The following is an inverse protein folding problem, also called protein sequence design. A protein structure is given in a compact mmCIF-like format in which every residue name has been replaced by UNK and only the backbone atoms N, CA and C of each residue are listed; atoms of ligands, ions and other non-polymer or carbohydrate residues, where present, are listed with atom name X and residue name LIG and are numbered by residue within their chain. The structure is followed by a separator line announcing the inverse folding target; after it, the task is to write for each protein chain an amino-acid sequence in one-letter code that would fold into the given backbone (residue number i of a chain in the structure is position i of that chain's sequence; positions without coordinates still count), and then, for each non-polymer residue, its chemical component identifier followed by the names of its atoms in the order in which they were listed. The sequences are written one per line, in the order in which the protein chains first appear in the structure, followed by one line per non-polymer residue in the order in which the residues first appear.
data_IF_063726484578
#
_entry.id   IF_063726484578
#
_cell.length_a   1.000
_cell.length_b   1.000
_cell.length_c   1.000
_cell.angle_alpha   90.00
_cell.angle_beta   90.00
_cell.angle_gamma   90.00
#
_symmetry.space_group_name_H-M   'P 1'
#
loop_
_entity.id
_entity.type
_entity.pdbx_description
1 polymer ?
#
# COMPACT_ATOMS: atom_id res chain seq x y z
N UNK A 1 -2.82 2.57 -15.44
CA UNK A 1 -4.14 2.47 -16.71
C UNK A 1 -5.36 3.38 -15.71
N UNK A 2 -6.16 4.33 -16.12
CA UNK A 2 -7.37 4.81 -15.46
C UNK A 2 -8.65 4.47 -16.16
N UNK A 3 -9.58 4.28 -15.37
CA UNK A 3 -10.63 4.29 -15.51
C UNK A 3 -11.58 5.24 -15.84
N UNK A 4 -11.71 5.68 -17.26
CA UNK A 4 -13.08 7.25 -17.03
C UNK A 4 -14.71 6.65 -16.96
N UNK A 5 -15.24 6.85 -16.31
CA UNK A 5 -16.53 6.25 -15.71
C UNK A 5 -17.06 7.03 -16.78
N UNK A 6 -16.99 8.07 -17.30
CA UNK A 6 -17.73 8.79 -18.34
C UNK A 6 -17.91 8.19 -20.05
N UNK A 7 -16.87 7.40 -20.28
CA UNK A 7 -16.86 7.08 -22.04
C UNK A 7 -16.61 5.49 -21.48
N UNK A 8 -16.38 5.01 -20.22
CA UNK A 8 -15.96 3.69 -19.72
C UNK A 8 -15.27 2.72 -20.40
N UNK A 9 -13.72 3.82 -20.83
CA UNK A 9 -12.60 3.21 -21.34
C UNK A 9 -11.43 3.20 -20.20
N UNK A 10 -10.45 2.54 -20.63
CA UNK A 10 -9.37 2.19 -19.93
C UNK A 10 -8.31 3.11 -20.69
N UNK A 11 -7.95 4.23 -19.50
CA UNK A 11 -6.65 5.31 -20.60
C UNK A 11 -5.42 4.87 -19.65
N UNK A 12 -4.37 5.03 -20.70
CA UNK A 12 -3.03 5.09 -20.06
C UNK A 12 -3.10 6.21 -19.06
N UNK A 13 -2.18 6.28 -17.94
CA UNK A 13 -2.16 7.37 -17.18
C UNK A 13 -0.55 7.64 -16.76
N UNK A 14 -0.16 9.14 -16.94
CA UNK A 14 1.15 9.42 -17.11
C UNK A 14 1.37 8.87 -15.37
N UNK A 15 2.62 8.34 -15.43
CA UNK A 15 3.28 8.26 -14.44
C UNK A 15 4.00 10.02 -13.93
N UNK A 16 4.59 9.68 -12.55
CA UNK A 16 5.48 10.92 -12.10
C UNK A 16 7.12 10.50 -12.81
N UNK A 17 7.53 11.83 -13.17
CA UNK A 17 8.88 11.52 -14.11
C UNK A 17 9.91 10.96 -13.67
N UNK A 18 9.89 11.04 -11.87
CA UNK A 18 11.12 10.02 -11.28
C UNK A 18 10.69 8.43 -11.05
N UNK A 19 9.24 7.99 -11.48
CA UNK A 19 8.64 6.71 -11.39
C UNK A 19 8.80 6.70 -12.71
N UNK A 20 9.04 6.86 -13.55
CA UNK A 20 8.99 6.40 -15.30
C UNK A 20 10.57 6.09 -15.69
N UNK A 21 11.36 6.42 -14.82
CA UNK A 21 13.08 5.81 -14.85
C UNK A 21 12.85 4.33 -14.24
N UNK A 22 11.95 4.28 -13.14
CA UNK A 22 12.50 3.21 -12.33
C UNK A 22 12.21 1.77 -12.97
N UNK A 23 12.59 1.24 -12.15
CA UNK A 23 12.63 -0.81 -12.81
C UNK A 23 11.46 -1.54 -12.83
N UNK A 24 10.64 -1.62 -13.85
CA UNK A 24 9.10 -2.25 -12.86
C UNK A 24 9.24 -3.57 -12.35
N UNK A 25 10.24 -4.86 -11.96
CA UNK A 25 10.76 -5.39 -11.12
C UNK A 25 10.91 -4.88 -9.83
N UNK A 26 11.06 -3.62 -9.58
CA UNK A 26 11.04 -3.18 -8.40
C UNK A 26 9.85 -2.08 -7.84
N UNK A 27 8.96 -1.85 -8.85
CA UNK A 27 7.86 -1.30 -8.51
C UNK A 27 6.74 -1.61 -8.25
N UNK A 28 5.46 -1.57 -7.37
CA UNK A 28 4.58 -1.82 -6.77
C UNK A 28 3.29 -0.58 -6.59
N UNK A 29 2.30 -1.19 -7.04
CA UNK A 29 1.31 -0.33 -7.30
C UNK A 29 0.38 -0.21 -5.89
N UNK A 30 -0.29 0.54 -4.84
CA UNK A 30 -1.17 0.28 -3.84
C UNK A 30 -2.00 1.04 -4.03
N UNK A 31 -3.47 0.40 -3.53
CA UNK A 31 -4.61 1.24 -2.83
C UNK A 31 -3.92 2.69 -1.89
N UNK A 32 -4.33 3.52 -2.11
CA UNK A 32 -4.36 4.57 -1.57
C UNK A 32 -5.37 5.24 -0.52
N UNK A 33 -5.57 5.00 0.49
CA UNK A 33 -6.68 5.72 1.31
C UNK A 33 -8.12 4.83 0.60
N UNK A 34 -9.20 5.83 0.44
CA UNK A 34 -10.83 5.65 -0.04
C UNK A 34 -10.60 5.04 -1.51
N UNK A 35 -9.99 6.90 -1.99
CA UNK A 35 -10.29 6.31 -3.53
C UNK A 35 -9.14 6.98 -4.77
N UNK A 36 -7.08 6.53 -3.92
CA UNK A 36 -6.58 6.64 -4.96
C UNK A 36 -5.34 6.01 -4.86
N UNK A 37 -4.28 6.22 -5.34
CA UNK A 37 -3.19 5.07 -5.20
C UNK A 37 -1.79 5.80 -5.11
N UNK A 38 -1.16 5.11 -5.01
CA UNK A 38 0.22 5.06 -4.40
C UNK A 38 1.23 3.85 -4.78
N UNK A 39 2.21 4.41 -5.84
CA UNK A 39 3.57 4.23 -6.47
C UNK A 39 4.49 3.60 -5.22
N UNK A 40 4.71 2.33 -5.08
CA UNK A 40 6.00 2.79 -4.34
C UNK A 40 7.41 1.37 -5.14
N UNK A 41 8.42 2.10 -5.28
CA UNK A 41 9.17 1.71 -5.69
C UNK A 41 10.80 1.37 -5.21
N UNK A 42 11.52 0.65 -5.96
CA UNK A 42 12.62 0.65 -4.96
C UNK A 42 13.95 1.04 -6.12
N UNK A 43 15.09 1.89 -5.23
CA UNK A 43 16.32 1.68 -6.23
C UNK A 43 17.00 0.46 -6.34
N UNK A 44 17.52 0.36 -7.54
CA UNK A 44 18.68 -1.07 -8.06
C UNK A 44 19.09 -1.29 -6.92
N UNK A 45 19.88 -2.64 -6.31
CA UNK A 45 20.39 -3.31 -5.56
C UNK A 45 19.89 -2.84 -4.27
N UNK A 46 18.89 -1.61 -4.03
CA UNK A 46 18.33 -1.58 -2.43
C UNK A 46 17.56 -2.72 -1.88
N UNK A 47 17.57 -3.48 -0.93
CA UNK A 47 16.64 -3.97 -0.22
C UNK A 47 15.54 -3.40 0.67
N UNK A 48 15.82 -2.26 1.48
CA UNK A 48 15.25 -1.53 2.77
C UNK A 48 14.67 -0.38 2.17
N UNK A 49 15.11 0.31 0.93
CA UNK A 49 14.89 1.52 0.90
C UNK A 49 13.87 1.64 0.11
N UNK A 50 13.03 2.38 -0.01
CA UNK A 50 11.88 3.00 -1.31
C UNK A 50 11.26 4.47 -1.18
N UNK A 51 10.63 4.63 -2.27
CA UNK A 51 10.15 5.62 -2.25
C UNK A 51 8.54 5.94 -2.52
N UNK A 52 8.20 6.35 -2.03
CA UNK A 52 6.15 6.36 -2.23
C UNK A 52 5.86 7.63 -2.80
N UNK A 53 5.20 7.74 -3.83
CA UNK A 53 4.60 8.73 -4.33
C UNK A 53 2.87 8.50 -4.51
N UNK A 54 2.19 9.60 -3.93
CA UNK A 54 0.75 9.06 -4.19
C UNK A 54 0.13 9.92 -5.07
N UNK A 55 -1.45 9.98 -5.84
CA UNK A 55 -1.80 11.08 -6.72
C UNK A 55 -3.10 11.20 -5.41
N UNK A 56 -2.83 13.00 -5.25
CA UNK A 56 -3.61 13.14 -4.34
C UNK A 56 -5.07 13.00 -4.71
N UNK A 57 -5.18 13.19 -6.34
CA UNK A 57 -6.85 13.19 -6.78
C UNK A 57 -6.53 12.21 -7.74
N UNK A 58 -7.61 11.15 -8.08
CA UNK A 58 -7.20 10.08 -9.00
C UNK A 58 -7.65 10.40 -10.60
N UNK A 59 -6.62 10.19 -11.67
CA UNK A 59 -7.26 11.06 -12.46
C UNK A 59 -6.36 11.90 -12.69
N UNK A 60 -5.91 12.79 -11.60
CA UNK A 60 -5.15 14.05 -12.49
C UNK A 60 -4.06 14.08 -11.91
N UNK A 61 -3.14 13.65 -13.35
CA UNK A 61 -2.05 13.77 -13.39
C UNK A 61 -1.04 14.96 -12.20
N UNK A 62 -1.12 15.84 -11.87
CA UNK A 62 -0.51 16.68 -11.50
C UNK A 62 -0.87 16.99 -11.00
N UNK A 63 -1.55 15.89 -9.78
CA UNK A 63 -1.64 15.51 -8.15
C UNK A 63 -0.52 15.01 -7.73
N UNK A 64 0.04 14.13 -8.57
CA UNK A 64 1.07 13.17 -8.59
C UNK A 64 2.28 13.82 -7.03
N UNK A 65 2.17 13.51 -6.18
CA UNK A 65 3.11 14.12 -4.88
C UNK A 65 3.82 12.94 -4.06
N UNK A 66 5.37 13.05 -4.02
CA UNK A 66 6.30 12.39 -3.35
C UNK A 66 5.78 12.37 -2.10
N UNK A 67 5.30 11.26 -1.01
CA UNK A 67 4.96 11.17 0.02
C UNK A 67 5.77 10.60 1.07
N UNK A 68 6.95 10.20 0.72
CA UNK A 68 8.10 10.08 1.54
C UNK A 68 9.25 8.62 0.79
N UNK A 69 10.27 9.18 1.42
CA UNK A 69 11.80 7.97 1.47
C UNK A 69 12.04 7.73 2.25
N UNK A 70 11.75 6.24 2.25
CA UNK A 70 12.24 5.60 3.68
C UNK A 70 13.48 4.67 3.13
N UNK A 71 14.42 5.10 4.16
CA UNK A 71 15.73 4.70 4.42
C UNK A 71 15.50 3.59 5.10
N UNK A 72 15.36 2.40 5.23
CA UNK A 72 15.50 1.05 5.63
C UNK A 72 17.21 0.98 6.10
N UNK A 73 17.29 0.65 7.61
CA UNK A 73 18.84 0.44 7.79
C UNK A 73 19.11 -1.16 8.10
N UNK A 74 18.07 -1.87 7.64
CA UNK A 74 17.18 -3.14 7.63
C UNK A 74 18.25 -4.70 6.55
N UNK A 75 19.44 -4.96 6.60
CA UNK A 75 20.18 -6.33 5.74
C UNK A 75 18.34 -6.78 5.03
N UNK A 76 17.45 -6.89 5.57
CA UNK A 76 16.27 -7.79 5.20
C UNK A 76 15.27 -6.60 4.25
N UNK A 77 14.70 -7.73 3.12
CA UNK A 77 13.96 -7.25 2.15
C UNK A 77 12.81 -6.25 2.81
N UNK A 78 12.48 -5.24 2.78
CA UNK A 78 11.41 -4.61 3.35
C UNK A 78 10.15 -4.55 2.28
N UNK A 79 9.03 -4.99 2.34
CA UNK A 79 7.77 -4.73 1.79
C UNK A 79 6.55 -4.28 1.80
N UNK A 80 6.12 -3.27 1.76
CA UNK A 80 4.96 -2.28 1.63
C UNK A 80 3.80 -3.05 1.27
N UNK A 81 3.04 -3.33 2.47
CA UNK A 81 1.60 -4.32 2.24
C UNK A 81 0.55 -3.15 2.15
N UNK A 82 0.50 -2.25 2.68
CA UNK A 82 -0.28 -0.92 2.41
C UNK A 82 -0.37 0.22 3.39
N UNK A 83 -1.28 0.77 3.04
CA UNK A 83 -1.63 2.07 4.27
C UNK A 83 -2.14 2.16 5.20
N UNK A 84 -2.20 2.73 6.34
CA UNK A 84 -3.17 2.74 7.49
C UNK A 84 -3.55 4.06 7.01
N UNK A 85 -2.81 5.11 7.19
CA UNK A 85 -3.17 6.37 7.38
C UNK A 85 -2.01 7.23 6.48
N UNK A 86 -2.16 8.87 5.81
CA UNK A 86 -1.06 9.42 5.45
C UNK A 86 0.01 9.60 6.13
N UNK A 87 0.47 8.86 7.70
CA UNK A 87 1.20 9.23 8.20
C UNK A 87 2.23 7.74 8.60
N UNK A 88 1.26 6.55 8.46
CA UNK A 88 1.49 5.12 8.98
C UNK A 88 1.15 4.01 7.79
N UNK A 89 2.76 3.51 7.79
CA UNK A 89 2.38 2.14 6.66
C UNK A 89 2.84 0.49 7.27
N UNK A 90 2.26 -0.82 6.68
CA UNK A 90 2.15 -1.44 7.16
C UNK A 90 3.61 -2.29 6.36
N UNK A 91 4.77 -2.29 6.60
CA UNK A 91 5.58 -3.35 6.26
C UNK A 91 5.45 -4.64 6.82
N UNK A 92 5.67 -5.50 5.41
CA UNK A 92 6.27 -6.92 5.68
C UNK A 92 7.75 -7.18 5.60
N UNK A 93 8.40 -7.72 5.94
CA UNK A 93 9.67 -8.70 6.05
C UNK A 93 9.10 -9.94 5.80
N UNK A 94 10.96 -10.87 5.74
CA UNK A 94 10.71 -12.86 5.94
C UNK A 94 9.94 -12.82 6.85
N UNK A 95 10.02 -12.44 8.37
CA UNK A 95 9.99 -12.54 9.44
C UNK A 95 8.78 -11.64 10.72
N UNK A 96 8.58 -11.09 10.06
CA UNK A 96 7.55 -9.92 10.96
C UNK A 96 6.78 -9.10 9.96
N UNK A 97 5.28 -8.87 10.30
CA UNK A 97 4.58 -7.75 9.70
C UNK A 97 5.03 -6.64 11.08
N UNK A 98 5.18 -5.04 10.56
CA UNK A 98 4.75 -4.02 11.60
C UNK A 98 4.45 -2.76 11.27
N UNK A 99 3.97 -1.93 12.28
CA UNK A 99 3.68 -0.41 11.49
C UNK A 99 4.29 0.05 11.41
N UNK A 100 4.86 1.41 10.72
CA UNK A 100 6.11 2.22 10.51
C UNK A 100 5.32 3.25 10.06
N UNK A 101 5.89 4.46 11.24
CA UNK A 101 5.79 6.18 10.88
C UNK A 101 6.39 6.32 10.15
N UNK A 102 6.21 7.21 9.06
CA UNK A 102 6.55 7.89 8.23
C UNK A 102 7.58 9.12 8.64
N UNK A 103 6.49 10.31 9.27
CA UNK A 103 7.28 11.14 10.08
C UNK A 103 8.61 10.87 10.61
N UNK A 104 8.71 10.18 11.50
CA UNK A 104 9.86 9.76 12.21
C UNK A 104 11.02 8.91 11.62
N UNK A 105 10.38 8.00 10.71
CA UNK A 105 10.87 6.99 10.04
C UNK A 105 11.12 6.01 11.10
N UNK A 106 10.00 5.42 11.71
CA UNK A 106 10.55 4.29 13.14
C UNK A 106 9.53 3.32 12.65
N UNK A 107 10.14 2.03 12.95
CA UNK A 107 9.08 1.67 13.21
C UNK A 107 8.27 1.60 14.52
N UNK A 108 7.28 1.31 14.70
CA UNK A 108 6.27 1.65 16.14
C UNK A 108 5.91 0.45 16.58
N UNK A 109 5.40 -1.31 15.92
CA UNK A 109 4.89 -2.04 16.74
C UNK A 109 5.24 -3.50 15.70
N UNK A 110 5.21 -4.34 16.04
CA UNK A 110 5.25 -5.19 15.47
C UNK A 110 3.65 -6.55 15.75
N UNK A 111 3.46 -6.33 14.46
CA UNK A 111 2.48 -6.64 14.96
C UNK A 111 2.27 -8.32 14.26
N UNK A 112 2.70 -8.91 14.17
CA UNK A 112 2.81 -10.29 13.52
C UNK A 112 4.33 -11.07 13.16
N UNK A 113 4.72 -11.58 14.60
CA UNK A 113 6.03 -12.46 14.11
C UNK A 113 5.62 -13.74 13.14
N UNK A 114 5.58 -13.88 12.23
CA UNK A 114 5.67 -15.18 10.93
C UNK A 114 6.82 -15.83 10.69
N UNK A 115 7.32 -17.15 10.47
CA UNK A 115 7.82 -17.88 10.40
C UNK A 115 7.90 -17.89 9.00
N UNK A 116 7.03 -17.44 7.85
CA UNK A 116 7.04 -17.82 6.72
C UNK A 116 6.39 -16.29 5.98
N UNK A 117 7.11 -15.70 5.25
CA UNK A 117 7.13 -14.67 4.18
C UNK A 117 6.19 -14.58 3.32
N UNK A 118 5.89 -15.57 2.82
CA UNK A 118 4.75 -16.02 1.83
C UNK A 118 3.55 -15.64 2.80
N UNK A 119 3.52 -16.80 3.71
CA UNK A 119 1.84 -16.31 4.81
C UNK A 119 1.93 -14.72 4.78
N UNK A 120 2.85 -14.27 4.91
CA UNK A 120 2.71 -12.51 5.49
C UNK A 120 2.47 -11.92 4.03
N UNK A 121 2.78 -11.86 2.92
CA UNK A 121 2.59 -11.36 2.23
C UNK A 121 1.09 -11.88 1.22
N UNK A 122 0.77 -12.87 1.77
CA UNK A 122 -0.67 -13.15 1.48
C UNK A 122 -1.58 -12.61 2.32
N UNK A 123 -1.16 -12.67 3.75
CA UNK A 123 -2.46 -12.02 4.80
C UNK A 123 -2.39 -10.55 3.91
N UNK A 124 -1.30 -9.71 3.89
CA UNK A 124 -1.37 -8.01 3.78
C UNK A 124 -2.51 -8.13 2.61
N UNK A 125 -2.01 -9.10 1.58
CA UNK A 125 -2.89 -8.91 0.09
C UNK A 125 -4.82 -9.34 0.29
N UNK A 126 -4.61 -10.08 1.47
CA UNK A 126 -6.26 -10.48 1.92
C UNK A 126 -6.96 -9.55 2.55
N UNK A 127 -5.92 -9.02 3.41
CA UNK A 127 -6.66 -8.35 4.64
C UNK A 127 -7.15 -7.03 4.15
N UNK A 128 -6.25 -6.45 2.93
CA UNK A 128 -6.61 -5.27 2.17
C UNK A 128 -7.91 -5.15 1.44
N UNK A 129 -7.57 -6.45 0.78
CA UNK A 129 -9.06 -6.90 0.06
C UNK A 129 -10.22 -6.99 0.61
N UNK A 130 -10.53 -7.72 2.01
CA UNK A 130 -11.11 -7.77 2.75
C UNK A 130 -12.12 -6.38 3.70
N UNK A 131 -10.73 -5.74 3.74
CA UNK A 131 -11.64 -4.31 4.23
C UNK A 131 -12.44 -3.92 3.53
N UNK A 132 -12.23 -3.19 2.61
CA UNK A 132 -12.87 -2.57 0.89
C UNK A 132 -13.89 -3.82 0.90
N UNK A 133 -13.75 -4.79 1.28
CA UNK A 133 -15.36 -5.31 0.81
C UNK A 133 -16.47 -5.10 1.83
N UNK A 134 -15.97 -5.36 3.03
CA UNK A 134 -16.65 -4.75 3.99
C UNK A 134 -17.21 -3.10 4.51
N UNK A 135 -16.53 -2.98 4.06
CA UNK A 135 -17.07 -0.92 3.83
C UNK A 135 -17.60 -1.35 3.07
N UNK A 136 -17.66 -1.97 1.59
CA UNK A 136 -19.12 -1.27 0.18
C UNK A 136 -20.30 -2.65 0.77
N UNK A 137 -19.92 -3.37 1.82
CA UNK A 137 -21.43 -3.81 2.41
C UNK A 137 -22.04 -3.46 3.88
N UNK A 138 -21.52 -2.43 4.46
CA UNK A 138 -22.21 -1.75 5.41
C UNK A 138 -22.90 -0.68 4.58
N UNK A 139 -21.99 0.43 3.60
CA UNK A 139 -23.45 0.88 2.88
C UNK A 139 -24.48 0.97 2.34
N UNK A 140 -24.96 -0.09 2.48
CA UNK A 140 -26.21 -1.41 1.88
C UNK A 140 -27.43 -1.74 3.03
N UNK A 141 -26.15 -1.59 4.13
CA UNK A 141 -27.05 -2.79 5.65
C UNK A 141 -27.13 -1.83 7.09
N UNK A 142 -28.10 -0.31 6.47
CA UNK A 142 -28.32 -0.08 7.71
C UNK A 142 -29.11 -0.78 8.72
N UNK A 143 -29.51 -1.73 8.30
CA UNK A 143 -30.32 -2.31 9.27
C UNK A 143 -29.91 -4.68 9.09
N UNK A 144 -29.01 -4.91 10.31
CA UNK A 144 -28.54 -5.85 10.45
C UNK A 144 -27.60 -6.67 9.81
N UNK A 145 -26.46 -7.36 10.57
CA UNK A 145 -25.88 -8.53 10.89
C UNK A 145 -24.34 -8.38 11.38
N UNK A 146 -24.37 -8.74 12.80
CA UNK A 146 -22.72 -8.81 13.84
C UNK A 146 -22.47 -9.72 13.03
N UNK A 147 -21.14 -9.72 12.33
CA UNK A 147 -20.22 -10.18 12.08
C UNK A 147 -19.10 -10.30 13.29
N UNK A 148 -19.70 -11.03 14.03
CA UNK A 148 -18.75 -12.15 15.67
C UNK A 148 -17.74 -12.74 14.06
N UNK A 149 -16.62 -13.08 14.87
CA UNK A 149 -15.89 -14.44 15.38
C UNK A 149 -14.24 -13.79 14.17
N UNK A 150 -13.25 -14.53 14.18
CA UNK A 150 -13.07 -15.23 14.78
C UNK A 150 -11.44 -14.79 15.83
N UNK A 151 -11.39 -15.28 17.06
CA UNK A 151 -9.81 -15.46 17.99
C UNK A 151 -9.00 -16.77 17.29
N UNK A 152 -7.90 -16.99 16.99
CA UNK A 152 -6.82 -18.03 17.04
C UNK A 152 -5.50 -17.53 16.86
#
# INVERSE_FOLDING_TARGET
MLFDMKDELFREMMLPERVSDACPLFTSIKPFLESSIAIIYKDLGSQSHFHIWVMKEYGVTETWMKLATVKGSCRQKLTVLGFRNYRELFIGTANQIASYELESQREIDKIIPTSNPWKARMFADSIYNYVESLALLDKENDTVVAARMIRY
#
